data_IF_543009600916
#
_entry.id   IF_543009600916
#
_cell.length_a   1.000
_cell.length_b   1.000
_cell.length_c   1.000
_cell.angle_alpha   90.00
_cell.angle_beta   90.00
_cell.angle_gamma   90.00
#
_symmetry.space_group_name_H-M   'P 1'
#
loop_
_entity.id
_entity.type
_entity.pdbx_description
1 polymer ?
#
# COMPACT_ATOMS: atom_id res chain seq x y z
N UNK A 1 9.65 11.27 -12.49
CA UNK A 1 8.88 11.19 -11.43
C UNK A 1 7.76 12.21 -11.57
N UNK A 2 6.79 12.12 -10.51
CA UNK A 2 5.25 13.24 -11.07
C UNK A 2 5.11 13.64 -9.98
N UNK A 3 3.75 14.54 -10.16
CA UNK A 3 3.30 15.65 -9.00
C UNK A 3 2.12 14.97 -8.27
N UNK A 4 1.94 15.37 -7.30
CA UNK A 4 1.10 15.25 -6.08
C UNK A 4 -0.53 14.97 -7.19
N UNK A 5 -0.27 16.19 -7.86
CA UNK A 5 -1.36 16.37 -8.91
C UNK A 5 -1.81 15.23 -9.95
N UNK A 6 -0.63 14.66 -10.35
CA UNK A 6 -0.67 13.55 -11.48
C UNK A 6 -0.70 12.63 -10.92
N UNK A 7 -0.51 12.37 -9.74
CA UNK A 7 -0.88 10.99 -8.92
C UNK A 7 -2.26 10.90 -8.47
N UNK A 8 -2.54 11.96 -8.04
CA UNK A 8 -4.46 12.02 -7.48
C UNK A 8 -4.82 11.71 -8.76
N UNK A 9 -4.33 12.30 -10.07
CA UNK A 9 -5.70 12.13 -11.47
C UNK A 9 -5.41 10.51 -11.88
N UNK A 10 -4.59 9.92 -11.10
CA UNK A 10 -3.96 8.41 -11.17
C UNK A 10 -5.25 7.53 -10.21
N UNK A 11 -4.30 7.69 -9.45
CA UNK A 11 -5.29 7.04 -7.82
C UNK A 11 -6.21 7.53 -7.44
N UNK A 12 -7.33 8.68 -7.92
CA UNK A 12 -8.49 8.80 -7.49
C UNK A 12 -9.00 8.76 -5.99
N UNK A 13 -7.84 8.96 -5.13
CA UNK A 13 -8.43 9.18 -3.76
C UNK A 13 -7.67 9.63 -3.17
N UNK A 14 -7.86 10.44 -1.66
CA UNK A 14 -7.02 10.68 -1.11
C UNK A 14 -6.24 9.99 0.28
N UNK A 15 -6.94 8.65 0.13
CA UNK A 15 -6.67 7.57 1.26
C UNK A 15 -5.55 6.80 0.49
N UNK A 16 -4.58 6.31 1.65
CA UNK A 16 -3.27 5.33 0.74
C UNK A 16 -3.81 4.30 -0.06
N UNK A 17 -4.78 3.65 0.50
CA UNK A 17 -5.50 2.45 -0.70
C UNK A 17 -6.92 3.27 -1.85
N UNK A 18 -6.36 3.31 -3.11
CA UNK A 18 -7.00 3.12 -3.99
C UNK A 18 -7.31 2.07 -4.66
N UNK A 19 -8.80 2.34 -5.52
CA UNK A 19 -9.31 1.25 -5.94
C UNK A 19 -8.35 0.23 -7.34
N UNK A 20 -7.26 1.04 -7.83
CA UNK A 20 -6.20 0.25 -8.61
C UNK A 20 -4.93 0.38 -8.27
N UNK A 21 -4.52 1.20 -7.46
CA UNK A 21 -3.36 1.74 -6.85
C UNK A 21 -3.15 1.91 -5.19
N UNK A 22 -2.23 2.15 -5.06
CA UNK A 22 -1.44 2.62 -3.34
C UNK A 22 -1.04 3.36 -3.58
N UNK A 23 -0.83 4.31 -2.85
CA UNK A 23 0.53 5.42 -2.23
C UNK A 23 1.61 4.26 -1.35
N UNK A 24 3.11 4.82 -1.54
CA UNK A 24 3.75 4.53 -0.12
C UNK A 24 4.15 5.50 0.58
N UNK A 25 5.09 5.40 1.64
CA UNK A 25 5.93 6.70 2.15
C UNK A 25 6.95 5.65 2.84
N UNK A 26 7.79 6.34 3.33
CA UNK A 26 8.68 6.08 4.65
C UNK A 26 8.18 6.21 6.02
N UNK A 27 7.03 6.78 6.35
CA UNK A 27 6.48 7.28 7.44
C UNK A 27 5.90 8.55 7.51
N UNK A 28 5.51 9.07 6.18
CA UNK A 28 5.50 10.63 6.64
C UNK A 28 3.67 11.14 6.32
N UNK A 29 3.43 9.85 6.51
CA UNK A 29 1.47 9.66 6.64
C UNK A 29 1.58 8.99 7.85
N UNK A 30 2.03 8.71 8.66
CA UNK A 30 1.63 8.04 9.96
C UNK A 30 1.77 6.51 10.00
N UNK A 31 1.70 5.79 8.87
CA UNK A 31 2.21 4.23 8.16
C UNK A 31 3.52 4.34 7.88
N UNK A 32 3.85 3.25 8.55
CA UNK A 32 5.46 3.28 8.34
C UNK A 32 5.34 1.77 7.13
N UNK A 33 5.36 1.87 5.88
CA UNK A 33 5.83 0.75 5.38
C UNK A 33 7.21 0.73 5.03
N UNK A 34 7.13 -0.86 5.44
CA UNK A 34 8.85 -1.74 5.47
C UNK A 34 9.08 -2.62 3.67
N UNK A 35 10.51 -1.63 3.41
CA UNK A 35 10.69 -1.69 2.15
C UNK A 35 11.67 -3.13 2.30
N UNK A 36 11.71 -4.26 1.44
CA UNK A 36 12.11 -4.99 2.02
C UNK A 36 13.47 -5.49 0.70
N UNK A 37 14.88 -6.13 0.75
CA UNK A 37 16.16 -6.10 -0.22
C UNK A 37 15.33 -6.86 -1.28
N UNK A 38 14.28 -7.81 -1.72
CA UNK A 38 13.86 -7.93 -2.57
C UNK A 38 12.56 -7.58 -3.24
N UNK A 39 12.99 -6.00 -3.34
CA UNK A 39 11.73 -4.56 -3.89
C UNK A 39 10.34 -5.19 -3.22
N UNK A 40 10.21 -6.57 -2.38
CA UNK A 40 8.84 -6.04 -1.87
C UNK A 40 8.40 -5.19 -0.57
N UNK A 41 6.95 -4.67 -0.78
CA UNK A 41 7.06 -3.69 0.76
C UNK A 41 6.25 -4.39 1.65
N UNK A 42 6.29 -4.57 2.94
CA UNK A 42 5.29 -4.43 4.19
C UNK A 42 4.47 -3.56 3.88
N UNK A 43 3.39 -3.65 3.34
CA UNK A 43 1.93 -2.62 3.40
C UNK A 43 1.00 -2.52 4.58
N UNK A 44 1.17 -1.80 5.97
CA UNK A 44 0.14 -2.07 6.78
C UNK A 44 -1.02 -1.34 6.02
N UNK A 45 -2.52 -2.19 6.50
CA UNK A 45 -4.04 -1.80 6.28
C UNK A 45 -4.52 -0.33 6.68
N UNK A 46 -5.23 -0.03 6.22
CA UNK A 46 -5.90 1.02 6.34
C UNK A 46 -6.93 0.97 7.79
N UNK A 47 -6.66 2.07 8.67
CA UNK A 47 -7.65 2.52 9.95
C UNK A 47 -6.27 3.01 11.11
N UNK A 48 -6.77 4.30 11.55
CA UNK A 48 -6.25 4.69 12.32
C UNK A 48 -6.32 4.31 14.29
N UNK A 49 -7.63 3.88 14.39
CA UNK A 49 -7.46 3.68 15.78
C UNK A 49 -8.64 2.23 15.95
N UNK A 50 -8.50 1.51 17.00
CA UNK A 50 -8.98 0.05 17.26
C UNK A 50 -8.58 -1.10 16.54
N UNK A 51 -9.17 -2.70 16.20
CA UNK A 51 -8.71 -3.57 15.59
C UNK A 51 -9.25 -2.62 13.99
N UNK A 52 -8.04 -3.39 12.81
CA UNK A 52 -8.69 -2.65 11.31
C UNK A 52 -9.61 -3.85 10.82
N UNK A 53 -10.15 -3.14 10.19
CA UNK A 53 -11.85 -4.33 9.52
C UNK A 53 -11.43 -4.54 8.42
N UNK A 54 -12.20 -5.37 7.50
CA UNK A 54 -11.80 -5.84 6.61
C UNK A 54 -12.86 -4.95 5.51
N UNK A 55 -12.94 -3.81 5.57
CA UNK A 55 -13.58 -2.71 5.15
C UNK A 55 -12.90 -1.45 4.19
N UNK A 56 -13.24 -0.85 3.64
CA UNK A 56 -13.08 0.45 2.75
C UNK A 56 -11.45 0.04 2.02
N UNK A 57 -10.15 0.74 2.40
CA UNK A 57 -9.29 0.25 1.48
C UNK A 57 -8.45 -1.07 2.00
N UNK A 58 -9.18 -2.07 3.41
CA UNK A 58 -8.64 -3.43 3.46
C UNK A 58 -9.62 -4.43 2.74
N UNK A 59 -10.07 -3.69 2.31
CA UNK A 59 -11.42 -4.65 1.29
C UNK A 59 -10.70 -5.22 0.00
N UNK A 60 -10.72 -3.73 -0.41
CA UNK A 60 -9.41 -3.85 -1.86
C UNK A 60 -8.23 -4.22 -1.89
N UNK A 61 -7.38 -4.56 -0.98
CA UNK A 61 -6.61 -5.42 -0.82
C UNK A 61 -7.20 -6.72 -0.71
N UNK A 62 -7.43 -7.10 0.19
CA UNK A 62 -8.04 -8.84 0.36
C UNK A 62 -8.82 -9.13 -0.80
N UNK A 63 -9.71 -8.41 -2.07
CA UNK A 63 -10.06 -8.66 -3.14
C UNK A 63 -8.62 -8.83 -3.97
N UNK A 64 -7.70 -8.24 -3.99
CA UNK A 64 -6.99 -8.09 -4.99
C UNK A 64 -5.72 -9.17 -4.57
N UNK A 65 -5.60 -9.69 -3.47
CA UNK A 65 -5.28 -11.06 -3.25
C UNK A 65 -6.45 -11.72 -3.53
N UNK A 66 -7.37 -12.28 -3.43
CA UNK A 66 -8.01 -13.11 -3.95
C UNK A 66 -8.02 -13.75 -5.16
N UNK A 67 -8.53 -12.49 -6.62
CA UNK A 67 -8.32 -12.38 -7.46
C UNK A 67 -6.65 -12.13 -7.97
N UNK A 68 -5.74 -12.18 -7.32
CA UNK A 68 -4.51 -11.45 -8.05
C UNK A 68 -4.20 -10.71 -8.66
N UNK A 69 -4.99 -9.55 -8.61
CA UNK A 69 -5.21 -8.31 -9.44
C UNK A 69 -3.73 -7.33 -8.99
N UNK A 70 -3.46 -6.71 -9.64
CA UNK A 70 -2.14 -6.31 -9.47
C UNK A 70 -2.98 -4.65 -9.45
N UNK A 71 -2.10 -3.91 -8.52
CA UNK A 71 -2.49 -2.26 -8.07
C UNK A 71 -0.70 -1.73 -8.77
N UNK A 72 -0.88 -0.58 -9.09
CA UNK A 72 -0.07 0.64 -9.27
C UNK A 72 0.69 1.03 -7.98
N UNK A 73 1.72 0.72 -7.74
CA UNK A 73 2.43 1.53 -6.75
C UNK A 73 3.44 3.00 -6.66
N UNK A 74 2.93 4.02 -6.15
CA UNK A 74 3.11 5.54 -6.19
C UNK A 74 4.01 5.65 -4.60
N UNK A 75 5.34 5.95 -5.04
CA UNK A 75 6.26 6.28 -3.59
C UNK A 75 6.38 8.05 -3.39
N UNK A 76 6.29 8.30 -2.49
CA UNK A 76 6.78 9.32 -1.98
C UNK A 76 7.86 9.78 -1.68
N UNK A 77 8.83 10.28 -2.70
CA UNK A 77 10.12 10.48 -2.19
C UNK A 77 10.29 11.70 -1.11
N UNK A 78 9.46 12.63 -1.69
CA UNK A 78 9.17 14.12 -0.42
C UNK A 78 8.49 14.93 -1.21
N UNK A 79 7.87 15.80 -0.57
CA UNK A 79 7.03 16.90 -0.87
C UNK A 79 6.51 17.06 -1.96
N UNK A 80 5.51 16.89 -2.89
CA UNK A 80 5.31 17.24 -4.34
C UNK A 80 6.14 16.22 -5.43
N UNK A 81 6.73 15.13 -4.50
CA UNK A 81 7.47 14.13 -5.69
C UNK A 81 7.38 12.80 -5.36
N UNK A 82 6.55 12.04 -6.52
CA UNK A 82 6.44 10.63 -6.33
C UNK A 82 7.19 9.97 -7.67
N UNK A 83 7.49 8.85 -7.15
CA UNK A 83 7.96 7.83 -8.37
C UNK A 83 6.99 7.08 -8.66
N UNK A 84 6.47 6.77 -9.91
CA UNK A 84 5.59 5.79 -10.08
C UNK A 84 6.79 4.14 -10.32
N UNK A 85 6.73 3.47 -9.57
CA UNK A 85 7.18 1.86 -8.64
C UNK A 85 7.02 0.58 -10.09
N UNK A 86 5.88 0.82 -11.04
CA UNK A 86 4.95 -0.07 -11.56
C UNK A 86 3.78 -0.74 -10.70
N UNK A 87 3.86 -1.84 -11.15
CA UNK A 87 2.95 -2.86 -10.70
C UNK A 87 3.26 -3.91 -9.56
N UNK A 88 2.40 -4.00 -8.70
CA UNK A 88 2.48 -5.34 -7.46
C UNK A 88 1.17 -5.88 -7.50
N UNK A 89 1.90 -7.20 -6.94
CA UNK A 89 0.56 -8.04 -6.05
C UNK A 89 0.74 -8.34 -5.04
N UNK A 90 -0.96 -7.98 -4.62
CA UNK A 90 -0.51 -8.88 -2.95
C UNK A 90 -0.76 -10.08 -2.87
N UNK A 91 1.06 -10.47 -2.70
CA UNK A 91 1.07 -12.11 -2.11
C UNK A 91 0.90 -12.58 -1.09
N UNK A 92 0.74 -12.05 0.08
CA UNK A 92 0.09 -12.20 1.01
C UNK A 92 -0.38 -11.32 2.30
N UNK A 93 -1.41 -11.50 3.19
CA UNK A 93 -1.44 -11.27 4.52
C UNK A 93 -1.30 -11.48 5.43
N UNK A 94 -0.92 -11.02 7.00
CA UNK A 94 -1.45 -11.29 8.36
C UNK A 94 -1.91 -9.96 8.55
N UNK A 95 -2.96 -11.13 9.79
CA UNK A 95 -3.32 -9.75 10.55
C UNK A 95 -2.66 -10.55 12.16
N UNK A 96 -2.11 -9.65 12.21
CA UNK A 96 -1.62 -9.58 13.96
C UNK A 96 -2.07 -8.62 14.75
N UNK A 97 -1.56 -8.77 15.97
CA UNK A 97 -1.50 -7.62 17.42
C UNK A 97 -0.18 -7.14 17.46
N UNK A 98 -0.14 -6.06 16.96
CA UNK A 98 0.73 -4.87 16.66
C UNK A 98 1.21 -4.28 18.61
N UNK A 99 2.16 -4.15 19.35
CA UNK A 99 2.59 -3.99 20.82
C UNK A 99 2.53 -2.76 20.69
N UNK A 100 2.97 -1.77 19.75
CA UNK A 100 3.22 -0.67 19.59
C UNK A 100 2.08 0.23 19.77
N UNK A 101 0.96 -0.58 18.89
CA UNK A 101 -0.27 -0.06 18.54
C UNK A 101 -1.44 -0.53 19.41
N UNK A 102 -1.17 -1.44 20.10
CA UNK A 102 -2.00 -2.23 21.02
C UNK A 102 -3.27 -2.62 20.42
N UNK A 103 -3.25 -2.97 19.05
CA UNK A 103 -4.75 -3.44 18.40
C UNK A 103 -4.05 -4.76 17.11
N UNK A 104 -4.79 -5.18 16.35
CA UNK A 104 -4.51 -5.89 15.52
C UNK A 104 -4.64 -4.53 13.86
N UNK A 105 -3.43 -5.34 13.52
CA UNK A 105 -3.59 -4.62 12.09
C UNK A 105 -2.97 -5.45 10.85
N UNK A 106 -3.33 -5.36 9.76
CA UNK A 106 -3.10 -5.96 8.44
C UNK A 106 -2.33 -5.73 7.91
N UNK A 107 -1.03 -6.54 7.85
CA UNK A 107 -0.04 -6.75 6.84
C UNK A 107 0.09 -7.14 5.86
N UNK A 108 -0.08 -5.86 4.45
CA UNK A 108 -0.15 -6.61 2.92
C UNK A 108 1.17 -7.07 2.57
N UNK A 109 1.91 -7.79 2.13
CA UNK A 109 3.05 -8.46 1.26
C UNK A 109 2.81 -7.56 -0.43
N UNK A 110 2.91 -6.87 -1.01
CA UNK A 110 3.27 -6.37 -2.05
C UNK A 110 4.89 -7.00 -2.76
N UNK A 111 4.34 -7.98 -3.85
CA UNK A 111 5.12 -8.23 -4.32
C UNK A 111 5.40 -7.63 -6.16
N UNK A 112 7.13 -7.48 -6.36
CA UNK A 112 6.38 -6.44 -7.74
C UNK A 112 6.79 -7.02 -8.83
N UNK A 113 5.49 -7.41 -9.84
CA UNK A 113 5.67 -7.83 -11.16
C UNK A 113 6.76 -7.47 -12.17
N UNK A 114 7.60 -8.29 -11.52
CA UNK A 114 9.24 -8.57 -12.52
C UNK A 114 8.45 -7.85 -14.20
N UNK A 115 8.74 -6.91 -14.68
CA UNK A 115 8.47 -6.37 -16.38
C UNK A 115 8.75 -8.17 -16.77
N UNK A 116 8.57 -8.48 -18.19
CA UNK A 116 9.02 -9.80 -18.95
C UNK A 116 9.80 -9.18 -19.59
N UNK A 117 10.78 -9.17 -19.35
CA UNK A 117 12.12 -8.62 -20.31
C UNK A 117 12.09 -9.22 -21.40
#
# INVERSE_FOLDING_TARGET
>A
MMTWREVLARHKTLRGIGPRSLLVDRGESGYKNCFLPDGSILYPGEGLSGNQQPTGGNRILLLALAAQTPLRVYLRERTNCWRDCGWFLVASVEYRWEESERRYVYWFRLVPLKAAT
#
